data_IF_984631502252
#
_entry.id   IF_984631502252
#
_cell.length_a   1.000
_cell.length_b   1.000
_cell.length_c   1.000
_cell.angle_alpha   90.00
_cell.angle_beta   90.00
_cell.angle_gamma   90.00
#
_symmetry.space_group_name_H-M   'P 1'
#
loop_
_entity.id
_entity.type
_entity.pdbx_description
1 polymer ?
#
# COMPACT_ATOMS: atom_id res chain seq x y z
N UNK A 1 -16.31 -2.25 17.38
CA UNK A 1 -14.87 -1.78 18.45
C UNK A 1 -14.12 -2.85 16.60
N UNK A 2 -14.21 -2.03 15.59
CA UNK A 2 -13.76 -2.37 14.24
C UNK A 2 -12.12 -1.73 14.11
N UNK A 3 -12.04 -1.09 14.89
CA UNK A 3 -10.53 0.00 14.36
C UNK A 3 -9.45 -1.01 14.33
N UNK A 4 -9.06 -2.30 15.20
CA UNK A 4 -8.23 -3.26 15.09
C UNK A 4 -7.88 -3.97 13.47
N UNK A 5 -8.87 -4.27 12.78
CA UNK A 5 -8.83 -4.39 12.07
C UNK A 5 -7.99 -3.09 10.60
N UNK A 6 -8.33 -2.15 10.66
CA UNK A 6 -7.95 -1.35 9.73
C UNK A 6 -6.13 -0.80 10.65
N UNK A 7 -5.82 -0.86 11.44
CA UNK A 7 -4.64 -0.49 12.13
C UNK A 7 -3.38 -1.65 11.35
N UNK A 8 -4.19 -2.92 11.82
CA UNK A 8 -3.65 -3.91 11.54
C UNK A 8 -2.82 -3.98 9.72
N UNK A 9 -4.12 -3.50 9.04
CA UNK A 9 -3.66 -3.81 7.56
C UNK A 9 -2.67 -2.33 7.31
N UNK A 10 -2.39 -1.41 8.23
CA UNK A 10 -1.51 -0.23 7.76
C UNK A 10 -0.33 -0.64 8.61
N UNK A 11 -0.67 -1.31 9.75
CA UNK A 11 1.02 -1.82 9.76
C UNK A 11 1.24 -2.91 8.90
N UNK A 12 0.76 -3.61 8.09
CA UNK A 12 0.87 -5.00 7.29
C UNK A 12 1.73 -3.91 5.99
N UNK A 13 1.01 -3.10 5.46
CA UNK A 13 1.29 -1.90 4.37
C UNK A 13 2.33 -1.56 4.97
N UNK A 14 2.85 -0.91 6.09
CA UNK A 14 4.07 -0.30 6.15
C UNK A 14 5.55 -1.40 6.40
N UNK A 15 4.87 -2.20 6.57
CA UNK A 15 6.04 -3.67 6.61
C UNK A 15 6.80 -3.83 5.70
N UNK A 16 5.22 -3.65 4.31
CA UNK A 16 6.08 -4.05 2.74
C UNK A 16 6.39 -2.72 1.98
N UNK A 17 6.09 -1.20 2.48
CA UNK A 17 6.70 -0.37 1.81
C UNK A 17 6.87 0.49 3.24
N UNK A 18 7.76 0.51 3.74
CA UNK A 18 8.07 1.51 5.32
C UNK A 18 8.25 3.17 5.39
N UNK A 19 7.52 3.77 4.11
CA UNK A 19 7.26 5.16 4.60
C UNK A 19 6.43 5.95 3.07
N UNK A 20 5.50 5.38 2.79
CA UNK A 20 4.72 6.04 1.65
C UNK A 20 3.37 5.81 2.46
N UNK A 21 2.49 7.21 2.70
CA UNK A 21 1.74 7.28 3.13
C UNK A 21 0.60 6.53 2.26
N UNK A 22 0.24 5.61 3.43
CA UNK A 22 -1.25 4.64 2.47
C UNK A 22 -2.16 5.57 2.06
N UNK A 23 -2.62 6.58 2.53
CA UNK A 23 -3.42 7.40 2.67
C UNK A 23 -3.04 8.29 1.15
N UNK A 24 -2.16 8.89 0.56
CA UNK A 24 -1.80 9.12 -0.60
C UNK A 24 -2.04 7.79 -1.62
N UNK A 25 -1.73 6.24 -1.52
CA UNK A 25 -1.83 5.41 -2.53
C UNK A 25 -3.60 4.85 -2.30
N UNK A 26 -4.02 4.80 -1.72
CA UNK A 26 -5.63 4.40 -1.21
C UNK A 26 -6.34 5.62 -2.28
N UNK A 27 -6.59 6.81 -2.55
CA UNK A 27 -7.23 7.46 -3.43
C UNK A 27 -6.81 7.12 -4.61
N UNK A 28 -5.19 6.61 -4.85
CA UNK A 28 -4.86 6.29 -6.22
C UNK A 28 -5.11 5.36 -6.88
N UNK A 29 -6.03 5.36 -8.38
CA UNK A 29 -6.02 3.99 -8.82
C UNK A 29 -4.84 3.27 -8.78
N UNK A 30 -4.67 1.48 -9.40
CA UNK A 30 -3.92 0.75 -9.06
C UNK A 30 -2.71 0.98 -10.07
N UNK A 31 -3.16 1.60 -10.90
CA UNK A 31 -2.10 1.82 -12.49
C UNK A 31 -1.43 2.84 -12.08
N UNK A 32 -1.83 3.96 -11.04
CA UNK A 32 -1.28 5.52 -10.79
C UNK A 32 -0.78 4.72 -9.07
N UNK A 33 -1.04 4.18 -8.40
CA UNK A 33 -0.41 3.43 -7.22
C UNK A 33 1.03 2.65 -7.49
N UNK A 34 0.72 1.87 -8.65
CA UNK A 34 1.88 1.12 -9.20
C UNK A 34 2.86 2.19 -9.46
N UNK A 35 2.69 2.90 -10.33
CA UNK A 35 3.88 4.07 -10.86
C UNK A 35 4.27 4.70 -9.85
N UNK A 36 3.60 5.09 -8.78
CA UNK A 36 4.01 5.75 -7.79
C UNK A 36 4.79 4.65 -6.37
N UNK A 37 4.52 3.99 -6.80
CA UNK A 37 5.14 2.64 -5.87
C UNK A 37 6.54 2.88 -6.76
N UNK A 38 6.58 2.42 -8.00
CA UNK A 38 8.18 2.29 -8.77
C UNK A 38 8.63 3.52 -8.43
N UNK A 39 8.42 4.52 -8.41
CA UNK A 39 9.05 6.10 -8.41
C UNK A 39 9.71 6.10 -7.61
N UNK A 40 8.83 5.78 -6.04
CA UNK A 40 9.21 5.98 -4.63
C UNK A 40 10.45 5.36 -4.12
N UNK A 41 10.18 4.15 -4.53
CA UNK A 41 11.13 2.99 -4.34
C UNK A 41 12.14 2.37 -5.28
N UNK A 42 12.17 3.04 -6.13
CA UNK A 42 13.35 3.25 -7.31
C UNK A 42 13.01 1.61 -7.83
N UNK A 43 12.11 1.14 -8.40
CA UNK A 43 11.87 -0.53 -9.03
C UNK A 43 11.89 -1.27 -8.10
N UNK A 44 10.93 -1.29 -6.88
CA UNK A 44 10.51 -2.12 -6.08
C UNK A 44 9.95 -3.77 -6.94
N UNK A 45 10.45 -4.88 -6.23
CA UNK A 45 10.09 -6.45 -6.47
C UNK A 45 8.11 -5.95 -7.05
N UNK A 46 7.77 -6.35 -8.29
CA UNK A 46 6.23 -6.27 -8.68
C UNK A 46 5.28 -7.28 -7.29
N UNK A 47 5.69 -7.98 -6.85
CA UNK A 47 5.35 -9.25 -5.79
C UNK A 47 5.12 -8.60 -4.69
N UNK A 48 5.45 -7.24 -4.64
CA UNK A 48 5.76 -6.36 -3.06
C UNK A 48 4.40 -5.30 -3.46
N UNK A 49 4.48 -5.19 -4.71
CA UNK A 49 3.37 -4.19 -5.25
C UNK A 49 2.52 -4.52 -5.12
N UNK A 50 2.23 -6.22 -5.73
CA UNK A 50 0.84 -6.59 -5.61
C UNK A 50 0.08 -6.68 -4.23
N UNK A 51 1.10 -7.06 -3.52
CA UNK A 51 0.81 -7.42 -1.86
C UNK A 51 0.56 -6.16 -1.49
N UNK A 52 1.17 -4.93 -1.55
CA UNK A 52 0.70 -3.73 -0.92
C UNK A 52 -0.89 -3.34 -1.53
N UNK A 53 -0.87 -3.43 -2.66
CA UNK A 53 -2.47 -3.08 -3.52
C UNK A 53 -3.29 -4.04 -3.00
N UNK A 54 -3.32 -5.17 -2.94
CA UNK A 54 -4.50 -6.05 -2.14
C UNK A 54 -4.75 -5.63 -0.51
N UNK A 55 -3.55 -5.34 0.13
CA UNK A 55 -3.85 -4.55 1.43
C UNK A 55 -4.72 -2.86 1.19
N UNK A 56 -4.30 -2.14 0.54
CA UNK A 56 -4.73 -1.11 0.41
C UNK A 56 -6.59 -1.28 -0.11
N UNK A 57 -6.29 -1.93 -1.40
CA UNK A 57 -7.97 -2.42 -1.77
C UNK A 57 -8.51 -2.87 -0.51
N UNK A 58 -8.24 -3.47 0.19
CA UNK A 58 -9.09 -4.20 1.63
C UNK A 58 -9.08 -2.99 2.87
N UNK A 59 -8.93 -1.85 2.33
CA UNK A 59 -8.94 -0.73 3.27
C UNK A 59 -9.66 0.20 2.65
N UNK A 60 -10.07 0.13 1.20
CA UNK A 60 -11.20 0.84 0.66
C UNK A 60 -12.46 -0.04 1.05
#
# INVERSE_FOLDING_TARGET
MDTDGIEQLIDEAHAIFNATSIHEVIDLDDQAARAFLMEAYGNPKPELIDQYLEVVAKLR
#
